data_IF_517710185955
#
_entry.id   IF_517710185955
#
_cell.length_a   1.000
_cell.length_b   1.000
_cell.length_c   1.000
_cell.angle_alpha   90.00
_cell.angle_beta   90.00
_cell.angle_gamma   90.00
#
_symmetry.space_group_name_H-M   'P 1'
#
loop_
_entity.id
_entity.type
_entity.pdbx_description
1 polymer ?
#
# COMPACT_ATOMS: atom_id res chain seq x y z
N UNK A 1 0.73 5.52 20.28
CA UNK A 1 -0.43 5.03 20.49
C UNK A 1 -1.22 4.51 19.53
N UNK A 2 -1.78 3.93 18.96
CA UNK A 2 -2.33 4.22 17.61
C UNK A 2 -3.63 4.11 17.59
N UNK A 3 -4.45 5.00 17.17
CA UNK A 3 -6.40 5.31 17.08
C UNK A 3 -6.76 4.56 16.52
N UNK A 4 -7.86 4.04 17.22
CA UNK A 4 -8.59 2.29 16.81
C UNK A 4 -8.95 2.17 15.54
N UNK A 5 -9.02 3.34 14.50
CA UNK A 5 -9.83 3.12 13.23
C UNK A 5 -9.09 2.64 12.36
N UNK A 6 -6.89 3.28 11.70
CA UNK A 6 -6.17 2.99 11.16
C UNK A 6 -5.31 1.22 11.61
N UNK A 7 -5.62 1.22 12.53
CA UNK A 7 -5.37 -0.59 13.53
C UNK A 7 -6.43 -1.17 13.17
N UNK A 8 -7.96 -1.00 12.73
CA UNK A 8 -8.84 -1.90 12.13
C UNK A 8 -9.46 -1.27 10.92
N UNK A 9 -9.11 -1.66 9.92
CA UNK A 9 -10.43 -0.75 9.01
C UNK A 9 -11.08 -1.61 8.54
N UNK A 10 -11.08 -3.03 8.43
CA UNK A 10 -12.58 -3.72 8.09
C UNK A 10 -13.62 -3.51 9.32
N UNK A 11 -13.45 -2.86 10.34
CA UNK A 11 -14.44 -3.08 11.28
C UNK A 11 -15.12 -1.74 11.30
N UNK A 12 -16.63 -2.05 11.28
CA UNK A 12 -17.26 -1.21 11.62
C UNK A 12 -18.80 -1.50 12.33
N UNK A 13 -18.63 0.16 13.80
CA UNK A 13 -19.64 -0.65 14.60
C UNK A 13 -21.22 -0.59 14.39
N UNK A 14 -21.19 -0.35 13.26
CA UNK A 14 -22.40 -0.45 12.65
C UNK A 14 -23.34 -1.21 11.90
N UNK A 15 -22.11 -2.49 11.70
CA UNK A 15 -22.43 -3.46 11.24
C UNK A 15 -22.49 -4.42 11.15
N UNK A 16 -23.09 -5.42 10.98
CA UNK A 16 -23.52 -7.06 11.46
C UNK A 16 -21.97 -7.90 11.88
N UNK A 17 -22.22 -8.80 12.84
CA UNK A 17 -21.21 -9.27 12.76
C UNK A 17 -20.24 -10.38 11.81
N UNK A 18 -21.52 -11.03 10.67
CA UNK A 18 -20.90 -11.56 9.74
C UNK A 18 -20.69 -10.89 8.58
N UNK A 19 -20.81 -9.48 8.56
CA UNK A 19 -20.39 -8.58 7.85
C UNK A 19 -18.45 -7.99 8.04
N UNK A 20 -18.65 -7.69 9.80
CA UNK A 20 -17.46 -7.47 9.67
C UNK A 20 -16.34 -8.91 9.82
N UNK A 21 -16.64 -9.71 9.89
CA UNK A 21 -16.17 -11.36 9.62
C UNK A 21 -15.41 -10.81 8.49
N UNK A 22 -16.88 -11.33 7.38
CA UNK A 22 -15.94 -11.22 5.93
C UNK A 22 -15.67 -10.03 5.83
N UNK A 23 -15.72 -8.94 5.87
CA UNK A 23 -14.18 -7.70 5.91
C UNK A 23 -12.94 -8.20 6.76
N UNK A 24 -12.93 -8.89 8.05
CA UNK A 24 -11.54 -8.98 8.03
C UNK A 24 -11.08 -10.16 7.29
N UNK A 25 -11.81 -10.91 6.98
CA UNK A 25 -10.97 -12.05 6.15
C UNK A 25 -10.64 -11.65 4.74
N UNK A 26 -11.27 -10.47 4.03
CA UNK A 26 -11.03 -9.81 2.91
C UNK A 26 -9.79 -9.11 2.61
N UNK A 27 -9.88 -8.36 3.83
CA UNK A 27 -8.32 -7.60 4.09
C UNK A 27 -6.84 -8.50 4.51
N UNK A 28 -6.70 -9.93 4.93
CA UNK A 28 -6.23 -10.68 5.17
C UNK A 28 -4.79 -10.08 3.56
N UNK A 29 -5.52 -9.99 2.84
CA UNK A 29 -5.20 -9.68 0.98
C UNK A 29 -5.01 -8.59 0.68
N UNK A 30 -4.50 -7.30 1.79
CA UNK A 30 -4.77 -6.18 1.28
C UNK A 30 -3.85 -6.31 2.70
N UNK A 31 -2.68 -4.67 1.54
CA UNK A 31 -1.53 -3.94 2.23
C UNK A 31 -2.00 -2.40 2.19
N UNK A 32 -1.69 -1.83 3.36
CA UNK A 32 -1.96 -0.40 3.06
C UNK A 32 -0.39 0.45 3.19
N UNK A 33 -0.11 1.13 2.18
CA UNK A 33 0.64 2.29 1.85
C UNK A 33 0.56 3.05 2.25
N UNK A 34 1.14 4.19 3.39
CA UNK A 34 1.20 5.15 3.82
C UNK A 34 2.19 6.15 3.87
N UNK A 35 2.16 7.57 4.22
CA UNK A 35 3.67 8.45 4.07
C UNK A 35 3.88 7.85 5.75
N UNK A 36 5.37 7.69 6.12
CA UNK A 36 6.09 7.20 7.10
C UNK A 36 5.57 8.82 8.12
N UNK A 37 4.82 8.65 9.50
CA UNK A 37 4.99 9.48 10.51
C UNK A 37 5.49 8.83 11.68
N UNK A 38 6.99 9.99 12.11
CA UNK A 38 8.10 8.99 12.99
C UNK A 38 6.98 9.11 14.22
N UNK A 39 7.25 8.06 15.33
CA UNK A 39 6.84 7.56 16.29
C UNK A 39 7.35 8.38 17.39
N UNK A 40 7.61 9.77 17.78
CA UNK A 40 8.35 10.79 18.48
C UNK A 40 7.56 11.37 19.39
N UNK A 41 7.99 11.25 20.78
CA UNK A 41 7.22 12.30 21.57
C UNK A 41 7.14 13.81 21.24
N UNK A 42 7.80 14.18 20.12
CA UNK A 42 7.89 15.44 19.81
C UNK A 42 6.38 15.42 18.91
N UNK A 43 5.97 14.56 18.01
CA UNK A 43 5.31 14.11 16.86
C UNK A 43 3.71 14.11 17.82
N UNK A 44 3.87 13.36 19.07
CA UNK A 44 3.07 13.17 19.67
C UNK A 44 2.35 14.68 20.30
N UNK A 45 3.28 15.62 20.97
CA UNK A 45 2.60 16.79 21.31
C UNK A 45 2.49 17.76 20.15
N UNK A 46 3.12 17.75 18.84
CA UNK A 46 2.65 18.84 17.96
C UNK A 46 0.75 17.96 17.42
N UNK A 47 0.76 16.76 17.45
CA UNK A 47 -0.68 15.84 17.51
C UNK A 47 -1.50 16.74 17.98
N UNK A 48 -1.38 16.88 19.50
CA UNK A 48 -1.95 17.22 20.56
C UNK A 48 -2.36 19.07 20.28
N UNK A 49 -1.42 19.55 19.68
CA UNK A 49 -1.48 21.19 19.52
C UNK A 49 -2.50 21.38 18.26
N UNK A 50 -2.27 20.33 17.17
CA UNK A 50 -2.85 20.48 16.04
C UNK A 50 -4.64 19.94 16.88
N UNK A 51 -4.93 18.89 16.90
CA UNK A 51 -6.16 18.80 17.73
C UNK A 51 -6.74 19.82 18.52
N UNK A 52 -5.89 20.15 19.13
CA UNK A 52 -6.32 21.60 20.06
C UNK A 52 -6.87 23.19 19.31
N UNK A 53 -5.94 22.99 18.43
CA UNK A 53 -6.42 24.37 17.29
C UNK A 53 -7.48 23.89 16.59
N UNK A 54 -7.34 23.04 16.08
CA UNK A 54 -8.70 22.39 15.38
C UNK A 54 -10.08 22.72 15.81
N UNK A 55 -9.88 21.90 17.37
CA UNK A 55 -11.24 22.38 18.03
C UNK A 55 -11.36 23.77 18.18
N UNK A 56 -10.53 24.39 18.57
CA UNK A 56 -10.86 25.72 19.10
C UNK A 56 -10.92 26.71 17.39
N UNK A 57 -10.37 26.95 16.72
CA UNK A 57 -10.65 27.58 15.74
C UNK A 57 -11.65 26.99 14.69
N UNK A 58 -12.20 25.52 14.38
CA UNK A 58 -13.02 25.23 13.50
C UNK A 58 -14.17 24.41 13.95
N UNK A 59 -13.80 24.25 15.43
CA UNK A 59 -15.29 23.73 16.07
C UNK A 59 -15.33 21.95 15.66
N UNK A 60 -14.03 21.48 15.29
CA UNK A 60 -13.67 20.44 14.58
C UNK A 60 -12.88 19.12 15.47
N UNK A 61 -13.22 18.21 15.66
CA UNK A 61 -12.18 17.13 16.57
C UNK A 61 -12.09 15.86 15.68
N UNK A 62 -10.97 15.75 15.73
CA UNK A 62 -10.24 14.87 14.66
C UNK A 62 -10.52 13.42 15.69
N UNK A 63 -10.71 13.18 16.43
CA UNK A 63 -12.12 11.53 17.21
C UNK A 63 -10.43 10.79 17.59
N UNK A 64 -11.32 9.54 16.39
CA UNK A 64 -9.96 8.51 16.51
C UNK A 64 -9.49 8.84 15.30
N UNK A 65 -9.47 10.06 14.44
CA UNK A 65 -8.45 9.91 13.09
C UNK A 65 -7.05 10.75 14.25
N UNK A 66 -5.99 10.55 12.83
CA UNK A 66 -4.59 10.86 13.03
C UNK A 66 -4.11 12.05 12.55
N UNK A 67 -3.51 12.74 12.90
CA UNK A 67 -3.28 14.31 11.92
C UNK A 67 -2.20 13.36 10.85
N UNK A 68 -3.18 13.86 9.47
CA UNK A 68 -2.96 13.96 8.33
C UNK A 68 -1.24 14.30 8.04
N UNK A 69 -0.46 13.28 7.31
CA UNK A 69 0.72 13.89 6.84
C UNK A 69 0.84 15.29 5.68
N UNK A 70 -0.37 15.69 5.33
CA UNK A 70 -0.44 16.91 4.95
C UNK A 70 0.00 18.18 5.83
N UNK A 71 -0.50 17.93 6.92
CA UNK A 71 -0.61 18.95 7.82
C UNK A 71 0.78 19.10 8.04
N UNK A 72 1.79 17.95 8.56
CA UNK A 72 2.95 17.89 8.88
C UNK A 72 3.73 18.48 8.22
N UNK A 73 3.40 17.91 6.69
CA UNK A 73 4.30 18.52 5.39
C UNK A 73 3.79 20.25 5.42
N UNK A 74 2.66 20.66 5.47
CA UNK A 74 2.82 22.42 5.81
C UNK A 74 3.36 22.89 6.95
N UNK A 75 3.39 22.11 8.13
CA UNK A 75 4.44 22.87 8.94
C UNK A 75 6.04 22.72 8.75
N UNK A 76 6.49 21.55 8.22
CA UNK A 76 8.03 21.60 7.90
C UNK A 76 8.20 22.36 6.59
N UNK A 77 6.88 22.70 5.86
CA UNK A 77 7.32 23.62 4.69
C UNK A 77 7.70 24.95 5.12
N UNK A 78 6.93 25.63 6.35
CA UNK A 78 6.75 26.75 6.44
C UNK A 78 8.25 27.00 7.17
N UNK A 79 9.17 25.93 8.20
CA UNK A 79 10.33 25.94 8.36
C UNK A 79 11.37 26.07 7.29
N UNK A 80 11.25 25.39 6.51
CA UNK A 80 12.03 25.02 4.68
C UNK A 80 12.19 26.55 5.02
N UNK A 81 10.71 27.39 4.46
CA UNK A 81 10.87 28.22 3.68
C UNK A 81 11.33 29.56 4.84
N UNK A 82 11.43 29.54 6.06
CA UNK A 82 12.07 30.57 7.42
C UNK A 82 13.32 30.54 7.02
N UNK A 83 14.20 29.29 6.84
CA UNK A 83 15.28 28.60 7.18
C UNK A 83 15.86 29.88 5.13
N UNK A 84 15.40 29.45 4.48
CA UNK A 84 15.41 30.24 3.25
C UNK A 84 15.77 31.66 2.81
N UNK A 85 14.74 32.19 3.62
CA UNK A 85 14.09 33.57 3.73
C UNK A 85 15.19 34.18 4.90
N UNK A 86 15.93 33.74 5.62
CA UNK A 86 16.96 33.93 7.31
C UNK A 86 18.09 34.12 6.21
N UNK A 87 18.51 33.08 5.58
CA UNK A 87 19.77 32.66 4.55
C UNK A 87 19.80 33.92 3.80
N UNK A 88 18.67 34.36 3.05
CA UNK A 88 18.58 35.29 2.23
C UNK A 88 18.30 36.72 2.56
N UNK A 89 18.15 36.74 3.77
CA UNK A 89 18.08 37.93 3.89
C UNK A 89 19.54 38.25 5.32
N UNK A 90 20.04 37.04 5.13
CA UNK A 90 21.81 37.26 5.99
C UNK A 90 22.64 37.82 4.44
N UNK A 91 22.36 37.61 3.54
CA UNK A 91 22.74 38.01 2.13
C UNK A 91 23.13 39.62 1.41
N UNK A 92 22.09 40.38 2.60
CA UNK A 92 21.30 41.97 2.22
C UNK A 92 20.59 41.39 1.20
N UNK A 93 19.87 40.41 0.72
CA UNK A 93 18.73 40.52 -0.63
C UNK A 93 16.99 40.79 0.82
N UNK A 94 16.40 40.64 -0.50
CA UNK A 94 14.78 40.89 -0.07
C UNK A 94 14.02 39.40 0.02
N UNK A 95 13.19 39.74 1.01
CA UNK A 95 11.95 38.67 0.58
C UNK A 95 11.54 38.62 -1.11
N UNK A 96 11.51 39.77 -1.48
CA UNK A 96 10.70 39.76 -2.92
C UNK A 96 11.36 38.93 -3.82
N UNK A 97 13.38 38.71 -3.42
CA UNK A 97 14.01 37.84 -4.26
C UNK A 97 13.30 36.29 -3.97
N UNK A 98 12.16 36.26 -4.84
CA UNK A 98 11.68 34.62 -4.91
C UNK A 98 12.12 33.81 -5.16
N UNK A 99 13.16 34.19 -6.67
CA UNK A 99 13.63 33.19 -6.80
C UNK A 99 14.86 32.56 -6.38
N UNK A 100 15.86 33.28 -5.44
CA UNK A 100 17.00 32.66 -5.07
C UNK A 100 16.38 32.05 -3.94
N UNK A 101 15.00 32.62 -2.88
CA UNK A 101 14.21 31.61 -1.85
C UNK A 101 14.07 30.15 -2.22
N UNK A 102 13.76 30.12 -3.20
CA UNK A 102 13.27 29.25 -3.80
C UNK A 102 14.30 28.21 -4.14
N UNK A 103 15.00 28.62 -4.69
CA UNK A 103 16.76 28.14 -4.93
C UNK A 103 17.37 27.50 -3.98
N UNK A 104 17.28 28.59 -2.58
CA UNK A 104 17.73 27.94 -1.50
C UNK A 104 17.10 26.93 -0.64
N UNK A 105 15.69 26.57 -1.44
CA UNK A 105 14.85 25.98 -0.71
C UNK A 105 14.69 24.14 -1.01
N UNK A 106 15.52 24.63 -2.14
CA UNK A 106 15.85 22.60 -3.04
C UNK A 106 17.40 22.25 -2.44
N UNK A 107 17.85 21.08 -3.09
CA UNK A 107 19.08 20.27 -2.81
C UNK A 107 19.54 20.19 -1.42
N UNK A 108 18.37 20.32 -0.53
CA UNK A 108 18.50 20.47 1.13
C UNK A 108 18.00 19.42 2.33
N UNK A 109 18.52 19.64 3.41
CA UNK A 109 18.48 19.04 4.38
C UNK A 109 17.82 19.78 5.20
N UNK A 110 16.89 19.46 5.95
CA UNK A 110 16.67 20.31 7.45
C UNK A 110 15.72 19.30 7.97
N UNK A 111 16.11 19.90 9.90
CA UNK A 111 15.08 18.70 10.62
C UNK A 111 13.49 19.68 10.75
N UNK A 112 13.05 18.87 10.63
CA UNK A 112 11.06 19.00 10.73
C UNK A 112 10.45 18.45 11.73
N UNK A 113 9.21 18.45 11.56
CA UNK A 113 8.41 17.45 12.55
C UNK A 113 8.33 16.52 12.61
N UNK A 114 8.47 15.68 11.14
CA UNK A 114 8.64 14.22 10.50
C UNK A 114 9.81 13.58 10.47
N UNK A 115 11.02 14.43 11.16
CA UNK A 115 12.21 14.49 11.43
C UNK A 115 13.30 14.90 10.18
N UNK A 116 14.15 14.46 9.70
CA UNK A 116 15.06 14.33 8.58
C UNK A 116 14.05 14.85 7.45
N UNK A 117 13.84 16.16 6.90
CA UNK A 117 13.37 16.47 5.54
C UNK A 117 14.40 17.03 4.78
N UNK A 118 14.26 16.17 3.15
CA UNK A 118 15.36 16.39 2.58
C UNK A 118 14.75 16.78 1.32
N UNK A 119 15.04 18.06 0.29
CA UNK A 119 14.43 18.01 -0.83
C UNK A 119 15.49 18.35 -1.99
N UNK A 120 15.30 17.51 -3.00
CA UNK A 120 15.90 16.93 -3.91
C UNK A 120 16.44 17.96 -5.19
N UNK A 121 16.97 17.77 -5.79
CA UNK A 121 17.59 19.06 -6.95
C UNK A 121 16.81 19.72 -7.57
N UNK A 122 15.13 19.29 -7.64
CA UNK A 122 14.38 19.84 -8.48
C UNK A 122 12.90 20.63 -7.68
N UNK A 123 13.47 20.05 -6.40
CA UNK A 123 12.60 20.86 -5.38
C UNK A 123 11.82 19.97 -5.06
N UNK A 124 11.29 18.45 -5.20
CA UNK A 124 10.39 17.50 -4.62
C UNK A 124 11.23 16.90 -3.26
N UNK A 125 10.02 16.64 -2.40
CA UNK A 125 10.75 16.25 -1.29
C UNK A 125 10.84 14.71 -1.46
N UNK A 126 12.18 14.07 -0.63
CA UNK A 126 12.14 12.80 -0.69
C UNK A 126 11.40 11.92 0.20
N UNK A 127 9.96 11.47 0.23
CA UNK A 127 9.33 10.98 1.16
C UNK A 127 9.52 9.63 1.37
N UNK A 128 9.53 9.72 3.05
CA UNK A 128 9.25 7.96 3.34
C UNK A 128 8.19 7.32 3.47
N UNK A 129 7.92 6.30 3.26
CA UNK A 129 6.58 5.21 3.13
C UNK A 129 6.89 4.03 4.44
N UNK A 130 5.54 3.74 5.10
CA UNK A 130 5.39 2.59 5.86
C UNK A 130 4.32 1.49 5.18
N UNK A 131 4.70 0.77 4.85
CA UNK A 131 3.67 -0.85 4.39
C UNK A 131 3.16 -1.23 5.81
N UNK A 132 2.15 -1.20 5.49
CA UNK A 132 1.00 -1.96 6.88
C UNK A 132 0.89 -3.09 6.42
N UNK A 133 0.71 -4.59 6.58
CA UNK A 133 -0.12 -5.16 7.50
C UNK A 133 -1.05 -5.77 7.97
N UNK A 134 -1.91 -6.50 8.23
CA UNK A 134 -2.97 -7.17 8.86
C UNK A 134 -2.43 -7.79 9.64
N UNK A 135 -2.07 -8.36 11.34
CA UNK A 135 -2.08 -9.28 11.56
C UNK A 135 -3.07 -10.35 11.69
N UNK A 136 -3.30 -11.62 11.47
CA UNK A 136 -4.40 -12.27 10.93
C UNK A 136 -5.20 -12.47 12.48
N UNK A 137 -4.06 -12.76 13.32
CA UNK A 137 -4.34 -13.26 15.06
C UNK A 137 -5.59 -12.02 15.22
N UNK A 138 -4.92 -10.84 15.51
CA UNK A 138 -5.17 -9.93 16.13
C UNK A 138 -5.97 -8.90 15.42
N UNK A 139 -6.61 -8.87 14.01
CA UNK A 139 -6.88 -8.18 13.17
C UNK A 139 -6.53 -6.80 12.62
N UNK A 140 -5.09 -6.56 13.50
CA UNK A 140 -4.39 -4.95 13.84
C UNK A 140 -3.73 -5.15 12.39
N UNK A 141 -4.14 -3.56 11.61
CA UNK A 141 -2.87 -3.32 11.39
C UNK A 141 -1.33 -3.04 11.61
N UNK A 142 -0.67 -3.41 11.14
CA UNK A 142 1.01 -3.02 11.85
C UNK A 142 2.03 -2.48 11.23
N UNK A 143 2.79 -1.66 10.89
CA UNK A 143 3.83 -1.76 9.79
C UNK A 143 4.86 -2.91 10.22
N UNK A 144 4.97 -3.45 8.72
CA UNK A 144 5.31 -4.49 8.56
C UNK A 144 7.53 -4.19 7.48
N UNK A 145 7.38 -3.07 7.08
CA UNK A 145 8.14 -2.97 6.57
C UNK A 145 8.15 -0.86 6.15
N UNK A 146 9.50 -0.33 6.13
CA UNK A 146 9.67 0.86 5.76
C UNK A 146 10.17 1.56 4.07
N UNK A 147 9.82 1.90 3.38
CA UNK A 147 11.00 2.68 2.85
C UNK A 147 11.24 4.00 2.63
N UNK A 148 12.61 4.14 2.77
CA UNK A 148 13.11 5.58 3.30
C UNK A 148 13.75 5.93 1.36
N UNK A 149 13.14 7.31 1.39
CA UNK A 149 13.31 7.90 -0.09
C UNK A 149 14.41 8.53 -0.55
N UNK A 150 14.91 8.96 0.50
CA UNK A 150 16.57 9.14 0.37
C UNK A 150 17.75 8.19 -0.15
N UNK A 151 17.72 7.09 0.51
CA UNK A 151 18.32 5.36 0.24
C UNK A 151 17.90 5.01 -0.53
N UNK A 152 16.56 5.24 -1.07
CA UNK A 152 15.76 3.93 -1.77
C UNK A 152 15.90 2.54 -1.32
N UNK A 153 15.92 2.75 0.07
CA UNK A 153 15.66 1.48 0.59
C UNK A 153 14.44 0.48 1.03
N UNK A 154 14.32 -0.79 1.18
CA UNK A 154 13.19 -0.92 1.79
C UNK A 154 13.55 -1.82 2.61
N UNK A 155 13.22 -1.94 3.96
CA UNK A 155 13.77 -2.46 5.33
C UNK A 155 12.79 -3.33 6.03
N UNK A 156 12.62 -3.78 6.02
CA UNK A 156 11.80 -4.93 7.28
C UNK A 156 11.67 -4.29 8.37
N UNK A 157 10.74 -4.42 9.11
CA UNK A 157 10.73 -3.72 11.03
C UNK A 157 11.08 -5.26 11.52
N UNK A 158 11.98 -4.95 12.40
CA UNK A 158 12.72 -6.12 13.09
C UNK A 158 11.50 -7.24 13.94
N UNK A 159 11.74 -8.21 13.94
CA UNK A 159 10.28 -9.09 14.14
C UNK A 159 8.62 -9.08 13.65
N UNK A 160 8.51 -7.90 12.51
CA UNK A 160 7.36 -8.55 11.88
C UNK A 160 7.48 -8.84 10.50
N UNK A 161 6.62 -9.45 10.00
CA UNK A 161 6.78 -10.19 8.94
C UNK A 161 5.79 -9.99 7.84
N UNK A 162 5.84 -9.67 6.46
CA UNK A 162 4.67 -9.63 5.52
C UNK A 162 3.81 -11.11 5.60
N UNK A 163 2.53 -11.06 5.87
CA UNK A 163 1.66 -12.13 6.15
C UNK A 163 1.21 -12.49 4.40
N UNK A 164 1.38 -13.72 3.65
CA UNK A 164 0.35 -13.97 2.23
C UNK A 164 -0.66 -14.86 2.91
N UNK A 165 -2.10 -14.28 2.39
CA UNK A 165 -3.16 -14.41 2.71
C UNK A 165 -2.98 -15.67 1.75
N UNK A 166 -4.07 -17.01 2.69
CA UNK A 166 -4.12 -18.51 2.47
C UNK A 166 -2.88 -19.18 2.72
N UNK A 167 -2.29 -18.95 3.55
CA UNK A 167 -1.43 -19.60 4.53
C UNK A 167 0.19 -19.83 3.39
N UNK A 168 0.31 -18.84 2.91
CA UNK A 168 1.53 -18.93 2.13
C UNK A 168 2.66 -18.39 2.48
N UNK A 169 3.56 -18.80 2.34
CA UNK A 169 5.30 -17.93 2.91
C UNK A 169 5.92 -17.57 1.82
N UNK A 170 5.35 -17.45 1.08
CA UNK A 170 5.83 -16.47 -0.33
C UNK A 170 4.70 -15.35 -1.05
N UNK A 171 5.04 -14.54 -1.62
CA UNK A 171 4.43 -13.52 -2.10
C UNK A 171 3.12 -14.40 -3.45
N UNK A 172 2.23 -14.29 -3.41
CA UNK A 172 1.56 -14.55 -5.03
C UNK A 172 2.15 -14.90 -6.11
N UNK A 173 2.17 -15.26 -6.98
CA UNK A 173 2.80 -14.65 -8.41
C UNK A 173 2.17 -13.59 -8.96
N UNK A 174 2.79 -12.74 -9.72
CA UNK A 174 1.83 -11.42 -10.52
C UNK A 174 1.53 -11.89 -11.86
N UNK A 175 1.64 -13.41 -12.28
CA UNK A 175 0.94 -13.84 -13.43
C UNK A 175 -0.03 -15.08 -12.76
N UNK A 176 -0.72 -15.63 -13.32
CA UNK A 176 -1.42 -16.36 -12.83
C UNK A 176 -0.57 -17.90 -13.94
N UNK A 177 -0.85 -19.14 -13.59
CA UNK A 177 0.11 -20.64 -14.11
C UNK A 177 -0.61 -20.48 -15.68
N UNK A 178 -1.86 -20.29 -15.57
CA UNK A 178 -2.22 -20.53 -17.22
C UNK A 178 -2.21 -18.88 -17.78
N UNK A 179 -1.56 -18.11 -17.12
CA UNK A 179 -1.82 -16.75 -17.54
C UNK A 179 -3.11 -16.15 -17.66
N UNK A 180 -3.54 -14.78 -17.62
CA UNK A 180 -4.59 -14.24 -17.51
C UNK A 180 -5.49 -14.44 -18.75
N UNK A 181 -5.35 -14.82 -19.40
CA UNK A 181 -6.44 -15.49 -20.54
C UNK A 181 -6.50 -17.24 -20.83
N UNK A 182 -5.88 -17.66 -20.07
CA UNK A 182 -5.68 -19.26 -20.14
C UNK A 182 -4.56 -19.91 -21.12
N UNK A 183 -4.06 -18.55 -21.91
CA UNK A 183 -3.28 -18.82 -23.15
C UNK A 183 -1.97 -19.54 -22.87
N UNK A 184 -1.77 -19.63 -21.53
CA UNK A 184 -0.17 -20.68 -21.26
C UNK A 184 -0.67 -22.03 -20.64
N UNK A 185 -2.03 -22.11 -20.55
CA UNK A 185 -2.18 -23.74 -20.61
C UNK A 185 -2.64 -24.27 -21.89
N UNK A 186 -2.45 -25.07 -22.15
CA UNK A 186 -3.12 -25.71 -22.94
C UNK A 186 -4.34 -26.09 -23.47
N UNK A 187 -5.18 -25.71 -24.32
CA UNK A 187 -6.21 -26.59 -24.02
C UNK A 187 -6.58 -28.03 -24.12
N UNK A 188 -6.63 -28.84 -22.72
CA UNK A 188 -6.91 -30.08 -23.12
C UNK A 188 -8.28 -30.65 -23.97
N UNK A 189 -8.40 -30.10 -25.15
CA UNK A 189 -8.94 -30.49 -26.32
C UNK A 189 -8.46 -31.79 -26.64
N UNK A 190 -9.33 -33.20 -26.20
CA UNK A 190 -9.21 -34.62 -26.57
C UNK A 190 -7.88 -34.82 -27.62
N UNK A 191 -6.98 -35.29 -27.02
CA UNK A 191 -5.82 -35.52 -27.99
C UNK A 191 -6.52 -36.03 -29.36
N UNK A 192 -5.95 -35.74 -30.67
CA UNK A 192 -6.89 -36.01 -31.58
C UNK A 192 -6.48 -37.32 -31.76
N UNK A 193 -5.75 -38.57 -31.59
CA UNK A 193 -6.26 -39.97 -31.42
C UNK A 193 -7.26 -40.43 -30.88
N UNK A 194 -8.25 -39.52 -29.68
CA UNK A 194 -9.20 -40.05 -28.96
C UNK A 194 -9.99 -40.01 -29.90
N UNK A 195 -10.07 -38.77 -30.88
CA UNK A 195 -11.54 -38.70 -31.35
C UNK A 195 -11.53 -39.31 -32.37
N UNK A 196 -10.34 -39.86 -32.66
CA UNK A 196 -10.18 -40.60 -34.20
C UNK A 196 -10.35 -41.94 -33.71
N UNK A 197 -9.81 -42.66 -32.87
CA UNK A 197 -10.08 -43.58 -32.05
C UNK A 197 -11.76 -44.08 -31.66
N UNK A 198 -12.35 -43.11 -31.45
CA UNK A 198 -13.83 -42.97 -31.00
C UNK A 198 -14.47 -43.15 -32.00
N UNK A 199 -14.22 -42.59 -33.10
CA UNK A 199 -14.80 -42.83 -34.49
C UNK A 199 -14.66 -44.00 -35.56
N UNK A 200 -13.50 -44.51 -35.40
CA UNK A 200 -12.97 -45.77 -35.98
C UNK A 200 -13.64 -47.28 -35.53
N UNK A 201 -13.45 -46.44 -34.10
CA UNK A 201 -14.20 -48.11 -32.96
C UNK A 201 -15.70 -48.20 -33.43
N UNK A 202 -16.66 -46.78 -33.48
CA UNK A 202 -17.84 -47.02 -33.14
C UNK A 202 -18.30 -47.61 -34.94
N UNK A 203 -17.14 -46.98 -35.85
CA UNK A 203 -17.29 -47.31 -37.44
C UNK A 203 -17.56 -48.70 -37.23
N UNK A 204 -16.38 -49.37 -36.90
CA UNK A 204 -15.98 -50.83 -36.75
C UNK A 204 -17.22 -52.03 -36.07
N UNK A 205 -17.68 -51.24 -34.85
CA UNK A 205 -19.14 -52.04 -34.25
C UNK A 205 -20.41 -52.00 -35.23
N UNK A 206 -20.05 -50.58 -36.04
CA UNK A 206 -21.64 -50.86 -36.64
C UNK A 206 -21.98 -51.89 -37.91
N UNK A 207 -20.08 -51.83 -38.35
CA UNK A 207 -20.16 -52.92 -39.81
C UNK A 207 -20.29 -54.47 -39.22
N UNK A 208 -19.73 -54.54 -37.89
CA UNK A 208 -19.93 -55.95 -37.31
C UNK A 208 -21.17 -56.23 -37.20
N UNK A 209 -21.76 -55.50 -36.40
CA UNK A 209 -23.22 -55.94 -36.31
C UNK A 209 -24.22 -55.92 -37.96
N UNK A 210 -23.88 -55.11 -38.72
CA UNK A 210 -24.60 -54.69 -39.66
C UNK A 210 -24.18 -56.26 -40.56
N UNK A 211 -22.80 -56.55 -40.48
CA UNK A 211 -21.93 -58.28 -40.84
C UNK A 211 -23.36 -59.44 -40.39
N UNK A 212 -23.45 -59.09 -39.53
CA UNK A 212 -24.19 -60.04 -38.47
C UNK A 212 -25.41 -60.67 -38.95
N UNK A 213 -26.03 -59.43 -38.98
CA UNK A 213 -27.38 -59.20 -39.62
C UNK A 213 -27.33 -59.21 -41.24
N UNK A 214 -26.39 -59.53 -41.98
CA UNK A 214 -26.88 -59.62 -43.26
C UNK A 214 -26.23 -60.72 -43.85
N UNK A 215 -25.53 -61.71 -43.10
CA UNK A 215 -25.25 -63.05 -43.00
C UNK A 215 -25.56 -64.29 -41.98
N UNK A 216 -26.78 -63.72 -41.61
CA UNK A 216 -27.58 -64.71 -40.65
C UNK A 216 -29.01 -65.00 -41.44
#
# INVERSE_FOLDING_TARGET
MHKNVSSRPWFREGDSYAQNKKAKRAFEALFTVTARIPETAEMAEFSRGVEALSMQYFGKSYGKEEVNAYVTAFHDAVILYSLAVNETLSEGLTVKNFSVITQKMWNRTFEGITGNVSINEKGDRYVDYSLLDMDPDTGNFEVVANYYGVSQEFVDVPGRHIHWSGNRNTPPRDVPDCGFDGSLCEDELFPQYVIVSSVLGSVIVLFTIMSFFIYR
#
